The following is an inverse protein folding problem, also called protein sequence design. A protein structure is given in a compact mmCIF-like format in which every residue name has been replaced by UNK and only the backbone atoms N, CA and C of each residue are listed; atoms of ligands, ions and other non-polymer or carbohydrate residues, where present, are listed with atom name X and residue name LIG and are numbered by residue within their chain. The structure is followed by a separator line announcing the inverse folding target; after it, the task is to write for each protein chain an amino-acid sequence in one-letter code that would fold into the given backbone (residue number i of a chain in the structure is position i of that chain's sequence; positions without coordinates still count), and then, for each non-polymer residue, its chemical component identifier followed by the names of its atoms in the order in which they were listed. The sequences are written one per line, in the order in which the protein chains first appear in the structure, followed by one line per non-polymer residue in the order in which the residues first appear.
data_IF_355999348072
#
_entry.id   IF_355999348072
#
_cell.length_a   1.000
_cell.length_b   1.000
_cell.length_c   1.000
_cell.angle_alpha   90.00
_cell.angle_beta   90.00
_cell.angle_gamma   90.00
#
_symmetry.space_group_name_H-M   'P 1'
#
loop_
_entity.id
_entity.type
_entity.pdbx_description
1 polymer ?
#
# COMPACT_ATOMS: atom_id res chain seq x y z
N UNK A 1 0.71 1.80 4.16
CA UNK A 1 -0.33 2.30 4.75
C UNK A 1 -1.91 2.39 3.64
N UNK A 2 -1.15 2.62 2.43
CA UNK A 2 -2.02 2.61 1.20
C UNK A 2 -2.98 1.85 0.88
N UNK A 3 -2.47 0.04 0.82
CA UNK A 3 -3.09 -0.65 0.58
C UNK A 3 -4.03 -1.34 0.94
N UNK A 4 -3.64 -1.05 2.86
CA UNK A 4 -4.54 -1.65 3.81
C UNK A 4 -5.58 -0.57 3.54
N UNK A 5 -6.16 0.43 3.29
CA UNK A 5 -7.13 1.56 2.77
C UNK A 5 -7.96 0.70 1.45
N UNK A 6 -6.90 0.98 0.39
CA UNK A 6 -7.23 0.13 -0.47
C UNK A 6 -8.37 -1.49 -0.64
N UNK A 7 -7.72 -2.16 0.05
CA UNK A 7 -8.46 -3.42 0.85
C UNK A 7 -9.54 -3.42 1.44
N UNK A 8 -9.55 -1.98 2.89
CA UNK A 8 -10.89 -1.83 3.18
C UNK A 8 -11.59 -1.67 2.73
N UNK A 9 -11.88 -0.73 1.23
CA UNK A 9 -13.33 0.10 0.87
C UNK A 9 -13.40 -1.26 -0.69
N UNK A 10 -12.31 -1.59 -1.19
CA UNK A 10 -12.47 -2.73 -1.91
C UNK A 10 -13.56 -3.78 -1.45
N UNK A 11 -13.16 -4.16 0.01
CA UNK A 11 -14.34 -5.13 0.59
C UNK A 11 -15.71 -4.52 0.77
N UNK A 12 -15.13 -3.68 1.46
CA UNK A 12 -16.56 -2.91 2.18
C UNK A 12 -17.38 -2.15 1.40
N UNK A 13 -16.83 -1.73 0.36
CA UNK A 13 -17.41 -0.09 -0.47
C UNK A 13 -17.29 1.05 -0.24
N UNK A 14 -17.31 2.00 -0.84
CA UNK A 14 -17.14 3.48 -0.85
C UNK A 14 -16.06 4.21 -1.93
N UNK A 15 -15.20 5.12 -1.07
CA UNK A 15 -14.22 5.88 -1.87
C UNK A 15 -13.57 5.56 -0.87
N UNK A 16 -12.12 5.43 -1.36
CA UNK A 16 -11.11 5.26 -0.84
C UNK A 16 -10.21 6.08 -0.52
N UNK A 17 -10.55 6.84 1.06
CA UNK A 17 -9.78 7.94 1.77
C UNK A 17 -8.35 7.65 2.50
N UNK A 18 -7.77 7.94 1.59
CA UNK A 18 -5.79 7.66 1.91
C UNK A 18 -5.56 8.72 3.67
N UNK A 19 -6.36 9.49 3.81
CA UNK A 19 -6.60 10.83 4.91
C UNK A 19 -5.35 11.76 4.37
N UNK A 20 -5.91 13.08 5.40
CA UNK A 20 -5.60 14.00 5.10
C UNK A 20 -4.04 14.26 5.14
N UNK A 21 -3.77 14.12 6.07
CA UNK A 21 -2.66 14.27 7.00
C UNK A 21 -1.22 13.97 6.25
N UNK A 22 -1.74 12.37 6.04
CA UNK A 22 -0.96 11.28 5.24
C UNK A 22 -0.58 11.80 3.63
N UNK A 23 -1.51 12.06 3.54
CA UNK A 23 -1.80 12.48 1.82
C UNK A 23 -0.68 13.60 1.75
N UNK A 24 -1.05 14.85 2.14
CA UNK A 24 -0.09 15.88 2.64
C UNK A 24 1.15 15.72 2.76
N UNK A 25 1.52 14.65 3.41
CA UNK A 25 3.13 14.39 3.68
C UNK A 25 3.65 13.39 2.44
N UNK A 26 3.14 12.99 2.22
CA UNK A 26 2.96 11.83 0.52
C UNK A 26 3.18 12.64 -0.82
N UNK A 27 2.44 13.65 -0.63
CA UNK A 27 2.51 14.72 -2.29
C UNK A 27 1.37 13.54 -3.30
N UNK A 28 0.23 13.23 -2.33
CA UNK A 28 -1.14 12.86 -3.16
C UNK A 28 -2.48 13.01 -3.40
N UNK A 29 -3.25 13.11 -4.06
CA UNK A 29 -4.66 13.17 -3.45
C UNK A 29 -4.96 12.01 -2.60
N UNK A 30 -5.88 12.83 -1.85
CA UNK A 30 -6.44 12.55 -0.15
C UNK A 30 -7.38 11.36 -0.52
N UNK A 31 -8.42 11.92 -1.89
CA UNK A 31 -9.71 10.54 -2.14
C UNK A 31 -8.81 9.59 -3.35
N UNK A 32 -9.40 8.22 -3.29
CA UNK A 32 -9.04 7.80 -4.84
C UNK A 32 -9.75 6.48 -5.00
N UNK A 33 -10.17 5.41 -5.88
CA UNK A 33 -10.69 5.14 -6.87
C UNK A 33 -12.07 5.15 -5.57
N UNK A 34 -13.30 5.14 -6.52
CA UNK A 34 -14.84 4.82 -5.62
C UNK A 34 -15.13 3.74 -6.31
N UNK A 35 -15.39 2.46 -5.40
CA UNK A 35 -15.92 1.17 -5.18
C UNK A 35 -17.39 0.96 -4.96
N UNK A 36 -18.35 1.08 -5.86
CA UNK A 36 -19.91 1.39 -5.95
C UNK A 36 -20.45 0.29 -5.04
N UNK A 37 -19.80 -1.06 -5.36
CA UNK A 37 -20.41 -2.20 -4.64
C UNK A 37 -18.97 -2.41 -3.92
N UNK A 38 -18.88 -2.92 -2.75
CA UNK A 38 -17.70 -4.00 -1.82
C UNK A 38 -18.19 -5.80 -2.13
N UNK A 39 -16.77 -5.55 -2.46
CA UNK A 39 -16.76 -7.19 -2.79
C UNK A 39 -17.88 -8.15 -1.20
N UNK A 40 -17.50 -7.28 -0.09
CA UNK A 40 -18.41 -7.99 0.85
C UNK A 40 -18.77 -6.94 1.96
N UNK A 41 -20.37 -5.91 1.38
CA UNK A 41 -20.35 -4.77 1.93
C UNK A 41 -21.45 -5.30 3.56
N UNK A 42 -21.61 -6.73 3.97
CA UNK A 42 -21.83 -6.95 5.08
C UNK A 42 -20.91 -6.68 6.50
N UNK A 43 -19.50 -6.78 5.63
CA UNK A 43 -17.92 -7.16 6.59
C UNK A 43 -18.47 -5.97 8.15
N UNK A 44 -18.72 -7.23 9.11
CA UNK A 44 -18.29 -6.52 10.33
C UNK A 44 -18.05 -7.44 11.15
N UNK A 45 -18.18 -7.43 12.88
CA UNK A 45 -17.51 -8.12 13.99
C UNK A 45 -18.65 -9.97 13.58
N UNK A 46 -20.18 -9.47 13.09
CA UNK A 46 -20.81 -10.74 13.12
C UNK A 46 -20.67 -11.37 12.20
N UNK A 47 -19.71 -10.61 10.59
CA UNK A 47 -19.75 -11.05 9.74
C UNK A 47 -18.27 -10.91 9.45
N UNK A 48 -17.07 -11.79 10.38
CA UNK A 48 -15.89 -11.29 10.19
C UNK A 48 -15.27 -12.48 8.93
N UNK A 49 -14.21 -11.62 8.57
CA UNK A 49 -13.21 -12.24 7.28
C UNK A 49 -12.38 -13.10 7.98
N UNK A 50 -11.42 -14.11 7.11
CA UNK A 50 -10.48 -14.79 7.01
C UNK A 50 -9.74 -14.43 5.87
N UNK A 51 -8.17 -13.53 5.94
CA UNK A 51 -7.93 -13.01 5.31
C UNK A 51 -6.25 -14.37 5.23
N UNK A 52 -6.12 -14.09 3.69
CA UNK A 52 -4.85 -15.36 3.16
C UNK A 52 -3.93 -13.94 2.55
N UNK A 53 -2.80 -14.09 3.19
CA UNK A 53 -1.44 -13.26 2.67
C UNK A 53 -0.48 -13.49 2.16
N UNK A 54 -0.39 -13.33 0.79
CA UNK A 54 1.05 -14.25 0.19
C UNK A 54 2.15 -12.85 -0.07
N UNK A 55 3.43 -13.34 1.03
CA UNK A 55 4.40 -11.86 0.66
C UNK A 55 4.22 -11.13 1.64
N UNK A 56 4.09 -9.94 1.17
CA UNK A 56 3.96 -8.07 1.63
C UNK A 56 2.46 -8.18 1.64
N UNK A 57 1.36 -8.72 0.96
CA UNK A 57 0.26 -9.00 1.04
C UNK A 57 -0.22 -9.33 2.63
N UNK A 58 0.71 -9.97 3.45
CA UNK A 58 0.58 -10.40 4.57
C UNK A 58 0.72 -9.49 5.40
N UNK A 59 1.73 -8.35 5.21
CA UNK A 59 1.56 -6.92 6.23
C UNK A 59 0.66 -5.84 5.78
N UNK A 60 0.23 -6.11 4.66
CA UNK A 60 -1.16 -5.29 4.67
C UNK A 60 -1.88 -5.66 5.23
N UNK A 61 -2.40 -6.69 5.10
CA UNK A 61 -3.43 -7.46 6.08
C UNK A 61 -3.46 -7.27 7.68
N UNK A 62 -2.31 -7.39 8.47
CA UNK A 62 -1.68 -6.96 9.30
C UNK A 62 -1.94 -5.52 9.59
N UNK A 63 -1.56 -4.44 8.96
CA UNK A 63 -1.87 -3.19 9.22
C UNK A 63 -3.40 -2.56 8.96
N UNK A 64 -4.11 -3.68 7.71
CA UNK A 64 -5.46 -3.26 8.09
C UNK A 64 -5.92 -3.75 9.48
N UNK A 65 -5.87 -4.75 9.62
CA UNK A 65 -6.41 -4.92 10.91
C UNK A 65 -6.13 -4.24 12.22
N UNK A 66 -4.82 -3.77 12.70
CA UNK A 66 -4.32 -2.87 13.23
C UNK A 66 -5.20 -1.24 13.25
N UNK A 67 -5.64 -0.67 11.65
CA UNK A 67 -6.48 0.19 11.37
C UNK A 67 -8.26 -0.22 12.03
N UNK A 68 -8.59 -1.38 11.83
CA UNK A 68 -9.52 -1.38 12.45
C UNK A 68 -9.68 -1.44 14.09
N UNK A 69 -9.05 -1.68 14.40
CA UNK A 69 -8.52 -1.64 16.04
C UNK A 69 -8.68 -0.47 16.07
N UNK A 70 -7.83 0.59 15.37
CA UNK A 70 -7.32 2.00 15.58
C UNK A 70 -8.74 2.92 15.52
N UNK A 71 -9.84 2.23 15.17
CA UNK A 71 -10.72 2.91 14.29
C UNK A 71 -10.15 4.16 13.30
N UNK A 72 -9.46 3.61 11.87
CA UNK A 72 -8.89 4.65 10.89
C UNK A 72 -9.80 4.83 9.95
N UNK A 73 -11.41 4.10 10.00
CA UNK A 73 -12.05 4.02 8.85
C UNK A 73 -13.24 5.51 9.07
N UNK A 74 -13.32 6.54 8.72
CA UNK A 74 -14.10 7.60 9.46
C UNK A 74 -15.94 7.06 8.88
N UNK A 75 -16.58 6.86 9.30
CA UNK A 75 -17.65 6.53 8.85
C UNK A 75 -18.37 5.64 9.44
N UNK A 76 -17.19 4.77 10.50
CA UNK A 76 -17.21 3.35 10.87
C UNK A 76 -16.99 2.90 11.89
N UNK A 77 -17.69 3.85 13.07
CA UNK A 77 -17.65 3.46 14.22
C UNK A 77 -17.44 2.50 15.07
N UNK A 78 -18.37 1.66 14.69
CA UNK A 78 -18.23 0.64 15.04
C UNK A 78 -16.99 -0.87 14.78
N UNK A 79 -16.19 -0.41 14.06
CA UNK A 79 -15.12 -0.97 13.61
C UNK A 79 -14.19 -1.50 14.79
N UNK A 80 -13.88 -2.91 14.93
CA UNK A 80 -12.88 -3.39 15.75
C UNK A 80 -11.74 -4.54 15.00
N UNK A 81 -10.88 -4.73 15.44
CA UNK A 81 -9.87 -6.01 15.22
C UNK A 81 -10.48 -7.38 15.04
N UNK A 82 -12.03 -7.53 15.44
CA UNK A 82 -12.46 -8.83 15.31
C UNK A 82 -13.42 -8.99 14.28
N UNK A 83 -13.42 -7.96 13.15
CA UNK A 83 -14.12 -7.89 11.97
C UNK A 83 -12.93 -8.90 10.76
N UNK A 84 -11.84 -9.55 11.55
CA UNK A 84 -10.80 -10.12 11.33
C UNK A 84 -10.97 -11.70 12.23
N UNK A 85 -10.99 -12.32 11.47
CA UNK A 85 -11.18 -14.09 12.03
C UNK A 85 -9.86 -14.69 12.12
N UNK A 86 -9.34 -14.74 10.99
CA UNK A 86 -8.03 -15.71 11.40
C UNK A 86 -6.78 -14.34 10.08
N UNK A 87 -5.86 -14.34 10.55
CA UNK A 87 -4.71 -14.35 9.47
C UNK A 87 -3.60 -15.30 9.02
N UNK A 88 -3.57 -15.97 7.55
CA UNK A 88 -3.30 -16.54 6.89
C UNK A 88 -1.97 -16.18 6.15
N UNK A 89 -0.11 -16.16 6.48
CA UNK A 89 0.54 -15.67 5.69
C UNK A 89 1.38 -17.53 4.91
N UNK A 90 1.25 -16.96 3.48
CA UNK A 90 2.72 -17.74 2.71
C UNK A 90 3.36 -17.03 2.50
N UNK A 91 4.20 -17.24 3.17
CA UNK A 91 5.92 -16.33 2.46
C UNK A 91 6.25 -15.26 2.53
N UNK A 92 5.40 -15.07 4.18
CA UNK A 92 5.14 -13.09 4.82
C UNK A 92 6.61 -12.65 4.59
N UNK A 93 6.57 -11.33 4.29
CA UNK A 93 7.93 -10.84 4.74
C UNK A 93 8.13 -10.10 5.44
N UNK A 94 7.44 -10.64 6.98
CA UNK A 94 7.27 -9.64 8.01
C UNK A 94 8.20 -9.16 9.19
N UNK A 95 9.78 -9.59 8.96
CA UNK A 95 11.24 -9.08 8.88
C UNK A 95 11.45 -8.59 7.88
N UNK A 96 10.98 -7.79 6.42
CA UNK A 96 11.49 -7.57 5.39
C UNK A 96 12.30 -8.58 4.74
N UNK A 97 13.04 -8.01 3.60
CA UNK A 97 13.97 -9.35 3.07
C UNK A 97 15.43 -8.63 2.22
N UNK A 98 16.25 -9.36 2.67
CA UNK A 98 17.35 -8.56 1.96
C UNK A 98 17.14 -8.70 0.48
N UNK A 99 16.45 -8.92 -0.06
CA UNK A 99 16.32 -9.00 -1.71
C UNK A 99 16.04 -7.40 -2.43
N UNK A 100 15.07 -6.92 -1.30
CA UNK A 100 15.19 -5.91 -1.57
C UNK A 100 16.76 -4.42 -1.60
N UNK A 101 17.69 -5.11 -0.72
CA UNK A 101 18.98 -4.06 -1.10
C UNK A 101 19.48 -4.59 -2.34
N UNK A 102 19.59 -5.92 -2.57
CA UNK A 102 20.12 -6.68 -3.85
C UNK A 102 19.33 -5.72 -5.41
N UNK A 103 17.82 -5.22 -5.24
CA UNK A 103 17.67 -4.83 -6.49
C UNK A 103 17.56 -3.88 -6.26
N UNK A 104 18.02 -2.97 -5.21
CA UNK A 104 18.79 -1.14 -5.63
C UNK A 104 18.16 -0.38 -3.82
N UNK A 105 17.34 -1.29 -3.05
CA UNK A 105 17.30 -0.26 -2.11
C UNK A 105 18.57 -0.20 -0.98
N UNK A 106 18.88 1.09 -0.23
CA UNK A 106 19.79 1.03 0.43
C UNK A 106 19.90 1.44 1.42
N UNK A 107 21.03 0.09 2.55
CA UNK A 107 20.45 -0.68 3.69
C UNK A 107 20.97 0.21 4.44
N UNK A 108 21.04 1.82 4.78
CA UNK A 108 21.68 2.99 5.69
C UNK A 108 20.16 3.35 6.12
N UNK A 109 19.31 3.50 5.41
CA UNK A 109 17.91 4.39 5.58
C UNK A 109 16.91 3.35 5.14
N UNK A 110 17.05 2.36 4.63
CA UNK A 110 16.17 1.44 4.13
C UNK A 110 14.65 2.44 3.38
N UNK A 111 14.86 3.15 2.63
CA UNK A 111 13.70 3.90 2.14
C UNK A 111 14.63 4.29 0.42
N UNK A 112 15.26 4.88 0.56
CA UNK A 112 15.57 5.46 -0.30
C UNK A 112 16.94 4.50 -1.69
N UNK A 113 16.72 4.34 -2.90
CA UNK A 113 17.21 3.75 -3.86
C UNK A 113 18.80 3.93 -3.70
N UNK A 114 19.92 3.28 -4.55
CA UNK A 114 21.27 3.64 -4.61
C UNK A 114 21.24 4.58 -6.52
N UNK A 115 22.13 5.13 -6.62
CA UNK A 115 21.96 5.86 -7.55
C UNK A 115 22.31 5.08 -8.82
N UNK A 116 22.41 3.94 -9.06
CA UNK A 116 22.79 3.41 -9.95
C UNK A 116 22.61 1.83 -9.65
N UNK A 117 20.99 1.72 -9.85
CA UNK A 117 20.59 0.07 -9.80
C UNK A 117 19.79 -0.44 -11.01
N UNK A 118 19.26 -1.49 -11.03
CA UNK A 118 17.95 -2.32 -11.59
C UNK A 118 16.48 -1.70 -11.13
N UNK A 119 16.10 -1.20 -9.98
CA UNK A 119 15.28 -0.31 -9.02
C UNK A 119 14.95 1.23 -10.06
N UNK A 120 16.38 1.64 -10.50
CA UNK A 120 15.65 2.90 -11.09
C UNK A 120 15.37 2.54 -12.17
N UNK A 121 16.27 1.57 -12.82
CA UNK A 121 15.12 1.35 -14.83
C UNK A 121 14.05 1.32 -14.33
N UNK A 122 13.55 0.61 -13.66
CA UNK A 122 11.83 0.11 -13.46
C UNK A 122 11.46 1.03 -12.67
N UNK A 123 11.46 1.90 -11.97
CA UNK A 123 11.07 2.96 -11.00
C UNK A 123 10.48 4.13 -13.08
N UNK A 124 11.41 3.85 -13.63
CA UNK A 124 11.65 5.20 -14.87
C UNK A 124 10.39 4.39 -15.85
N UNK A 125 10.38 3.15 -15.87
CA UNK A 125 9.58 2.32 -16.36
C UNK A 125 7.76 2.77 -15.96
N UNK A 126 7.93 2.57 -14.69
CA UNK A 126 6.63 2.65 -13.79
C UNK A 126 6.02 4.24 -13.87
N UNK A 127 7.09 5.13 -13.85
CA UNK A 127 6.63 6.78 -14.38
C UNK A 127 6.46 6.74 -15.12
N UNK A 128 6.87 6.25 -16.93
CA UNK A 128 6.90 6.69 -17.66
C UNK A 128 5.40 5.95 -18.56
N UNK A 129 5.06 4.45 -17.48
CA UNK A 129 3.77 3.80 -17.76
C UNK A 129 2.94 4.56 -17.44
N UNK A 130 2.31 5.09 -16.07
CA UNK A 130 1.29 5.65 -15.71
C UNK A 130 1.10 7.22 -15.88
N UNK A 131 2.22 7.86 -16.39
CA UNK A 131 1.78 9.07 -17.16
C UNK A 131 1.24 8.79 -18.84
N UNK A 132 1.91 7.72 -19.53
CA UNK A 132 1.23 7.45 -20.83
C UNK A 132 -0.31 7.61 -20.63
N UNK A 133 -0.35 6.59 -19.70
CA UNK A 133 -1.46 6.57 -19.38
C UNK A 133 -2.88 5.79 -20.02
N UNK A 134 -2.18 4.37 -20.75
CA UNK A 134 -2.94 4.06 -21.52
C UNK A 134 -4.25 3.45 -21.13
N UNK A 135 -5.28 3.29 -21.43
CA UNK A 135 -6.52 2.67 -20.58
C UNK A 135 -6.49 0.85 -20.70
N UNK A 136 -6.31 0.53 -22.31
CA UNK A 136 -6.23 -0.83 -22.27
C UNK A 136 -4.71 -1.80 -21.57
N UNK A 137 -3.70 -0.80 -21.43
CA UNK A 137 -2.60 -1.50 -20.62
C UNK A 137 -3.14 -1.50 -19.09
N UNK A 138 -3.42 -0.37 -18.77
CA UNK A 138 -4.04 0.05 -17.24
C UNK A 138 -5.27 -0.84 -16.64
N UNK A 139 -5.97 -1.45 -17.46
CA UNK A 139 -6.97 -2.55 -17.63
C UNK A 139 -6.28 -4.09 -17.65
N UNK A 140 -4.90 -4.43 -18.30
CA UNK A 140 -4.25 -5.20 -18.12
C UNK A 140 -3.30 -5.63 -16.52
N UNK A 141 -3.27 -4.20 -16.43
CA UNK A 141 -2.18 -4.30 -15.06
C UNK A 141 -2.37 -2.96 -14.46
N UNK A 142 -2.35 -2.32 -13.61
CA UNK A 142 -2.23 -1.24 -12.79
C UNK A 142 -1.56 -1.42 -11.23
N UNK A 143 -0.20 -0.53 -11.75
CA UNK A 143 0.53 -0.64 -10.43
C UNK A 143 -0.02 0.13 -9.14
N UNK A 144 -1.62 1.00 -9.16
CA UNK A 144 -2.11 1.60 -8.11
C UNK A 144 -1.70 3.06 -7.93
N UNK A 145 -1.11 3.62 -8.97
CA UNK A 145 -0.51 4.85 -8.51
C UNK A 145 -1.54 6.15 -9.22
N UNK A 146 -2.53 5.82 -9.20
CA UNK A 146 -4.04 6.68 -9.71
C UNK A 146 -4.21 7.90 -8.86
N UNK A 147 -3.86 7.75 -7.80
CA UNK A 147 -3.82 8.70 -6.92
C UNK A 147 -2.90 10.16 -6.42
N UNK A 148 -1.57 9.65 -7.16
CA UNK A 148 -0.92 10.63 -7.54
C UNK A 148 -0.81 11.83 -8.92
N UNK A 149 -2.02 11.28 -9.04
CA UNK A 149 -2.59 12.21 -10.96
C UNK A 149 -1.51 11.96 -11.79
N UNK A 150 -0.40 11.19 -12.12
CA UNK A 150 0.72 11.23 -12.85
C UNK A 150 0.46 11.32 -14.43
N UNK A 151 -0.87 10.89 -14.61
CA UNK A 151 -1.57 10.53 -16.24
C UNK A 151 -0.95 12.09 -16.79
N UNK A 152 -0.64 12.08 -18.05
CA UNK A 152 -0.18 13.29 -18.99
C UNK A 152 -1.10 14.40 -19.41
N UNK A 153 -2.49 14.03 -18.92
CA UNK A 153 -3.83 14.38 -18.82
C UNK A 153 -4.06 15.67 -17.88
N UNK A 154 -3.23 15.38 -16.67
CA UNK A 154 -3.32 16.20 -15.39
C UNK A 154 -2.28 16.55 -14.61
N UNK A 155 -0.68 15.73 -15.38
CA UNK A 155 0.62 16.31 -14.83
C UNK A 155 1.20 16.95 -16.01
N UNK A 156 0.83 16.65 -17.19
CA UNK A 156 1.60 16.92 -18.71
C UNK A 156 3.19 17.05 -18.55
N UNK A 157 4.18 17.50 -19.28
CA UNK A 157 5.58 17.26 -19.51
C UNK A 157 5.86 17.38 -18.33
N UNK A 158 5.82 18.68 -17.61
CA UNK A 158 7.08 18.98 -16.52
C UNK A 158 6.98 18.17 -15.28
N UNK A 159 5.26 17.65 -15.28
CA UNK A 159 5.17 16.89 -14.51
C UNK A 159 5.80 15.10 -14.23
N UNK A 160 6.09 14.86 -15.46
CA UNK A 160 6.73 13.72 -15.91
C UNK A 160 8.24 13.72 -15.72
N UNK A 161 8.79 15.25 -15.46
CA UNK A 161 10.37 15.60 -15.18
C UNK A 161 10.23 15.56 -13.65
N UNK A 162 8.97 16.20 -13.25
CA UNK A 162 9.37 16.27 -12.04
C UNK A 162 9.51 15.00 -11.23
N UNK A 163 8.60 14.09 -11.88
CA UNK A 163 8.11 12.52 -11.11
C UNK A 163 9.72 12.19 -11.44
N UNK A 164 10.25 11.73 -12.39
CA UNK A 164 12.26 11.85 -12.67
C UNK A 164 12.47 12.45 -11.75
N UNK A 165 12.71 13.38 -12.02
CA UNK A 165 13.75 14.51 -11.17
C UNK A 165 13.67 13.89 -9.36
N UNK A 166 12.60 13.17 -8.77
CA UNK A 166 12.21 12.80 -7.25
C UNK A 166 11.59 13.92 -6.88
N UNK A 167 10.63 15.06 -7.52
CA UNK A 167 10.57 15.88 -6.80
C UNK A 167 9.07 15.99 -6.70
N UNK A 168 8.54 14.79 -6.84
CA UNK A 168 6.87 14.31 -6.79
C UNK A 168 6.44 12.79 -7.22
N UNK A 169 5.70 12.43 -6.56
CA UNK A 169 5.12 10.97 -6.82
C UNK A 169 5.59 10.17 -6.14
N UNK A 170 5.32 8.75 -5.70
CA UNK A 170 5.13 7.79 -5.14
C UNK A 170 6.88 7.23 -4.63
N UNK A 171 7.93 7.42 -5.75
CA UNK A 171 9.24 7.06 -5.34
C UNK A 171 9.92 8.53 -4.33
N UNK A 172 8.91 9.87 -4.80
CA UNK A 172 9.97 10.89 -4.00
C UNK A 172 9.41 10.85 -2.46
N UNK A 173 8.33 10.36 -1.92
CA UNK A 173 7.69 10.55 -0.65
C UNK A 173 8.15 8.91 0.06
N UNK A 174 8.07 7.86 -0.69
CA UNK A 174 8.65 6.19 0.25
C UNK A 174 7.54 5.83 0.28
N UNK A 175 6.24 6.48 -0.43
CA UNK A 175 4.69 5.66 0.25
C UNK A 175 4.90 4.69 -1.65
N UNK A 176 5.12 3.63 -1.06
CA UNK A 176 5.67 2.34 -2.24
C UNK A 176 6.23 1.31 -1.61
N UNK A 177 6.02 0.12 -1.99
CA UNK A 177 5.91 -0.83 -1.42
C UNK A 177 7.52 -1.28 -0.99
N UNK A 178 8.13 -0.77 -1.50
CA UNK A 178 10.25 -1.98 -0.87
C UNK A 178 9.88 -1.18 0.35
N UNK A 179 10.27 0.18 0.36
CA UNK A 179 10.71 0.28 1.74
C UNK A 179 9.92 -0.17 2.77
N UNK A 180 8.78 -0.58 2.97
CA UNK A 180 8.52 -1.29 3.89
C UNK A 180 8.78 -2.91 3.76
N UNK A 181 8.99 -2.80 2.63
CA UNK A 181 10.10 -4.61 2.67
C UNK A 181 11.45 -4.58 3.20
N UNK A 182 12.24 -3.48 3.49
CA UNK A 182 13.18 -3.30 3.77
C UNK A 182 13.32 -3.66 5.47
N UNK A 183 14.53 -4.31 5.96
CA UNK A 183 14.43 -4.85 7.45
C UNK A 183 13.91 -3.56 8.57
N UNK A 184 14.40 -2.20 7.91
CA UNK A 184 14.33 -1.29 8.64
C UNK A 184 12.92 -0.80 8.42
N UNK A 185 12.68 -0.79 7.43
CA UNK A 185 10.54 -0.73 6.94
C UNK A 185 9.94 -1.83 7.63
N UNK A 186 10.11 -2.78 7.60
CA UNK A 186 9.70 -4.00 8.52
C UNK A 186 9.59 -3.78 9.63
N UNK A 187 10.38 -3.59 10.71
CA UNK A 187 10.79 -3.10 11.78
C UNK A 187 9.97 -2.34 12.47
N UNK A 188 10.25 -0.91 11.79
CA UNK A 188 9.24 -0.24 12.16
C UNK A 188 7.87 -0.35 12.06
N UNK A 189 7.34 -0.89 10.97
CA UNK A 189 5.89 -1.53 10.39
C UNK A 189 6.03 -2.32 11.74
N UNK A 190 6.42 -3.11 12.10
CA UNK A 190 6.10 -4.23 13.19
C UNK A 190 6.00 -3.58 14.62
N UNK A 191 7.03 -1.76 14.49
CA UNK A 191 7.11 -1.74 16.40
C UNK A 191 5.08 -0.81 16.60
N UNK A 192 4.29 -0.59 15.16
CA UNK A 192 2.88 -0.37 15.66
C UNK A 192 2.09 -1.20 15.49
N UNK A 193 2.61 -2.48 15.22
CA UNK A 193 1.46 -3.79 15.22
C UNK A 193 1.30 -4.59 15.92
N UNK A 194 0.48 -4.63 16.36
CA UNK A 194 0.14 -5.84 17.39
C UNK A 194 -0.75 -7.12 16.80
N UNK A 195 -0.80 -8.15 17.84
CA UNK A 195 -1.14 -8.87 17.58
C UNK A 195 -2.50 -9.36 18.44
N UNK A 196 -3.91 -9.60 18.07
CA UNK A 196 -5.62 -10.06 18.40
C UNK A 196 -5.79 -10.95 19.32
N UNK A 197 -6.08 -10.98 20.39
CA UNK A 197 -6.20 -12.66 21.42
C UNK A 197 -7.63 -13.26 20.82
N UNK A 198 -8.44 -12.60 19.91
CA UNK A 198 -9.24 -13.06 19.24
C UNK A 198 -9.16 -13.61 17.35
N UNK A 199 -7.79 -13.63 16.77
CA UNK A 199 -7.84 -13.82 16.11
C UNK A 199 -6.44 -14.97 15.75
N UNK A 200 -7.00 -15.84 15.14
CA UNK A 200 -5.93 -16.97 14.88
C UNK A 200 -4.86 -16.23 13.30
N UNK A 201 -3.48 -17.00 14.22
CA UNK A 201 -2.70 -16.49 13.18
C UNK A 201 -1.73 -17.15 13.02
N UNK A 202 -1.48 -17.68 11.59
CA UNK A 202 -0.75 -18.85 10.80
C UNK A 202 0.10 -18.84 9.28
N UNK A 203 1.24 -19.08 10.19
CA UNK A 203 2.56 -18.68 8.90
C UNK A 203 3.15 -19.76 8.39
N UNK A 204 3.34 -19.70 6.99
CA UNK A 204 3.49 -21.03 6.41
C UNK A 204 4.89 -20.35 5.76
N UNK A 205 6.30 -20.78 6.07
CA UNK A 205 7.47 -20.31 4.63
C UNK A 205 7.88 -20.39 3.96
#
# INVERSE_FOLDING_TARGET
MRRARELFYYLKGGQVDYGEEHSKACGHSQFGRIYEEGHYPQWDEDHPIHFVGHSAGAQVIRVLQQMLADKAFKGYENMSENWVLSVTSLSGAFNGTTRAYLDGMQPENGKSMKSICLLQLLRIGVIVYDWIDIPILKYYYNFGFDHYNMSWRKAGIWGLVDCLLGNSGPFASGDWILPYLTIQGSLRLNSHLNTFPRTCYTHYC
#
